data_IF_725971682315
#
_entry.id   IF_725971682315
#
_cell.length_a   1.000
_cell.length_b   1.000
_cell.length_c   1.000
_cell.angle_alpha   90.00
_cell.angle_beta   90.00
_cell.angle_gamma   90.00
#
_symmetry.space_group_name_H-M   'P 1'
#
loop_
_entity.id
_entity.type
_entity.pdbx_description
1 polymer ?
#
# COMPACT_ATOMS: atom_id res chain seq x y z
N UNK A 1 25.85 -1.68 -13.58
CA UNK A 1 25.55 -1.24 -11.98
C UNK A 1 24.51 -2.33 -11.22
N UNK A 2 23.98 -3.48 -12.24
CA UNK A 2 22.98 -3.97 -12.03
C UNK A 2 23.70 -5.16 -11.12
N UNK A 3 25.03 -5.88 -11.10
CA UNK A 3 25.81 -6.09 -9.89
C UNK A 3 25.66 -5.97 -8.59
N UNK A 4 25.12 -4.70 -8.49
CA UNK A 4 25.19 -4.09 -7.23
C UNK A 4 23.89 -4.35 -6.25
N UNK A 5 22.90 -4.37 -7.20
CA UNK A 5 21.62 -5.28 -6.58
C UNK A 5 21.68 -6.38 -6.23
N UNK A 6 21.84 -7.12 -6.99
CA UNK A 6 22.07 -8.16 -6.65
C UNK A 6 23.00 -8.56 -5.81
N UNK A 7 24.18 -8.23 -4.98
CA UNK A 7 24.96 -7.98 -4.36
C UNK A 7 23.80 -7.57 -2.51
N UNK A 8 23.24 -6.49 -2.95
CA UNK A 8 22.63 -6.18 -1.67
C UNK A 8 21.84 -7.15 -1.50
N UNK A 9 20.76 -8.08 -2.10
CA UNK A 9 20.22 -8.93 -1.71
C UNK A 9 20.59 -10.23 -0.73
N UNK A 10 22.30 -10.26 -1.03
CA UNK A 10 22.62 -11.43 -0.51
C UNK A 10 23.29 -10.45 0.62
N UNK A 11 23.42 -9.25 1.00
CA UNK A 11 24.10 -8.66 1.89
C UNK A 11 22.90 -8.89 3.03
N UNK A 12 21.58 -7.90 2.66
CA UNK A 12 20.40 -8.16 3.66
C UNK A 12 20.13 -9.71 4.16
N UNK A 13 20.43 -10.64 3.28
CA UNK A 13 19.65 -12.09 3.84
C UNK A 13 21.07 -12.25 4.72
N UNK A 14 22.37 -11.67 4.70
CA UNK A 14 23.34 -11.94 6.22
C UNK A 14 22.76 -11.54 7.26
N UNK A 15 21.78 -10.03 7.17
CA UNK A 15 21.10 -9.79 8.82
C UNK A 15 19.92 -9.89 9.10
N UNK A 16 19.66 -11.39 8.38
CA UNK A 16 18.17 -11.59 9.02
C UNK A 16 16.85 -11.52 8.61
N UNK A 17 17.06 -10.34 7.12
CA UNK A 17 16.02 -10.21 6.54
C UNK A 17 15.25 -10.61 5.72
N UNK A 18 15.94 -12.00 5.25
CA UNK A 18 15.66 -13.05 4.44
C UNK A 18 14.31 -13.60 4.27
N UNK A 19 14.11 -13.61 6.28
CA UNK A 19 12.53 -14.39 6.88
C UNK A 19 11.28 -13.06 6.20
N UNK A 20 11.98 -11.40 6.63
CA UNK A 20 11.15 -10.79 6.23
C UNK A 20 10.79 -10.93 4.83
N UNK A 21 11.51 -10.79 4.04
CA UNK A 21 11.42 -10.89 2.31
C UNK A 21 11.07 -11.84 1.80
N UNK A 22 11.00 -13.08 2.45
CA UNK A 22 10.24 -14.61 2.11
C UNK A 22 8.52 -14.61 2.44
N UNK A 23 8.54 -13.96 3.34
CA UNK A 23 6.96 -14.13 3.82
C UNK A 23 6.30 -12.36 3.06
N UNK A 24 6.85 -11.70 2.15
CA UNK A 24 6.18 -10.78 1.85
C UNK A 24 5.38 -11.07 0.44
N UNK A 25 5.13 -12.05 0.11
CA UNK A 25 4.33 -12.40 -0.95
C UNK A 25 4.56 -13.99 -0.87
N UNK A 26 3.52 -15.23 -1.79
CA UNK A 26 3.48 -16.17 -2.42
C UNK A 26 4.27 -16.02 -3.92
N UNK A 27 3.56 -15.26 -4.67
CA UNK A 27 4.15 -14.63 -5.73
C UNK A 27 4.82 -13.54 -6.39
N UNK A 28 5.95 -13.46 -7.33
CA UNK A 28 6.59 -12.35 -7.26
C UNK A 28 5.34 -11.18 -7.51
N UNK A 29 4.76 -11.69 -7.59
CA UNK A 29 3.55 -10.06 -8.23
C UNK A 29 2.90 -9.74 -6.23
N UNK A 30 3.09 -10.67 -5.01
CA UNK A 30 2.24 -10.08 -3.80
C UNK A 30 4.06 -9.38 -3.70
N UNK A 31 4.79 -9.70 -3.70
CA UNK A 31 6.14 -9.15 -3.73
C UNK A 31 6.37 -7.72 -3.86
N UNK A 32 5.94 -7.67 -4.99
CA UNK A 32 6.43 -5.98 -5.88
C UNK A 32 4.94 -5.09 -5.29
N UNK A 33 3.98 -5.66 -4.96
CA UNK A 33 3.01 -5.07 -4.15
C UNK A 33 2.88 -4.55 -2.90
N UNK A 34 4.08 -5.53 -2.62
CA UNK A 34 4.51 -5.52 -0.69
C UNK A 34 5.41 -4.57 -0.74
N UNK A 35 5.88 -4.38 -1.35
CA UNK A 35 7.56 -3.12 -1.44
C UNK A 35 7.28 -1.98 -0.65
N UNK A 36 6.49 -1.50 -0.96
CA UNK A 36 5.94 -0.16 -0.46
C UNK A 36 5.42 -0.41 0.63
N UNK A 37 4.84 -1.25 1.19
CA UNK A 37 4.57 -1.62 2.92
C UNK A 37 5.74 -2.08 3.55
N UNK A 38 7.12 -2.82 2.90
CA UNK A 38 8.12 -3.04 3.47
C UNK A 38 8.59 -1.89 3.68
N UNK A 39 8.89 -0.74 2.66
CA UNK A 39 9.74 0.56 3.03
C UNK A 39 9.16 0.91 4.36
N UNK A 40 7.72 1.24 4.52
CA UNK A 40 7.25 2.13 5.72
C UNK A 40 7.61 1.12 6.59
N UNK A 41 7.77 -0.16 6.96
CA UNK A 41 7.83 -0.93 7.97
C UNK A 41 9.58 -0.32 8.30
N UNK A 42 10.30 -0.81 7.30
CA UNK A 42 11.77 -0.43 7.75
C UNK A 42 11.64 1.01 8.34
N UNK A 43 10.65 2.15 8.03
CA UNK A 43 11.03 3.25 8.50
C UNK A 43 11.19 3.38 9.83
N UNK A 44 10.02 2.28 10.57
CA UNK A 44 10.13 2.71 12.07
C UNK A 44 11.40 2.11 12.66
N UNK A 45 12.41 1.10 12.64
CA UNK A 45 13.92 1.45 12.46
C UNK A 45 14.80 1.97 12.05
N UNK A 46 14.20 2.54 10.56
CA UNK A 46 15.19 3.55 10.26
C UNK A 46 14.50 4.82 9.54
N UNK A 47 13.99 5.69 10.75
CA UNK A 47 13.40 6.99 10.44
C UNK A 47 13.80 7.85 9.35
N UNK A 48 15.14 8.22 8.96
CA UNK A 48 16.15 8.98 8.09
C UNK A 48 15.56 8.52 6.76
N UNK A 49 15.47 7.13 6.44
CA UNK A 49 15.16 6.38 5.02
C UNK A 49 14.40 6.61 4.22
N UNK A 50 14.78 7.62 3.01
CA UNK A 50 13.66 8.01 1.98
C UNK A 50 13.99 6.82 1.02
N UNK A 51 12.95 5.66 1.44
CA UNK A 51 12.96 4.84 0.16
C UNK A 51 12.90 5.27 -1.37
N UNK A 52 12.67 4.78 -2.40
CA UNK A 52 11.99 4.61 -3.49
C UNK A 52 10.29 3.69 -3.26
N UNK A 53 9.42 4.33 -3.62
CA UNK A 53 7.79 3.86 -4.23
C UNK A 53 7.74 2.85 -5.63
N UNK A 54 7.56 1.78 -5.03
CA UNK A 54 6.42 1.10 -6.16
C UNK A 54 4.99 1.28 -6.20
N UNK A 55 5.02 1.51 -7.78
CA UNK A 55 3.21 1.37 -7.89
C UNK A 55 3.21 0.26 -9.28
N UNK A 56 2.26 -0.85 -9.12
CA UNK A 56 1.81 -1.74 -9.82
C UNK A 56 0.56 -1.07 -10.67
N UNK A 57 0.72 -0.81 -11.74
CA UNK A 57 -0.63 -0.44 -12.82
C UNK A 57 -1.34 -1.24 -13.49
N UNK A 58 -0.75 -2.44 -13.82
CA UNK A 58 -1.38 -3.34 -14.60
C UNK A 58 -0.46 -4.73 -14.41
N UNK A 59 -1.58 -5.69 -14.08
CA UNK A 59 -1.31 -6.68 -13.90
C UNK A 59 -1.26 -8.38 -15.04
N UNK A 60 -0.80 -8.65 -15.66
CA UNK A 60 -1.32 -9.81 -16.59
C UNK A 60 -0.68 -11.45 -16.00
N UNK A 61 -1.23 -12.43 -16.62
CA UNK A 61 -0.42 -13.70 -16.41
C UNK A 61 1.06 -13.88 -17.39
N UNK A 62 1.32 -12.98 -18.05
CA UNK A 62 2.55 -12.42 -18.49
C UNK A 62 3.45 -11.55 -17.92
N UNK A 63 3.06 -11.14 -16.41
CA UNK A 63 3.41 -9.86 -15.73
C UNK A 63 3.00 -9.33 -15.28
N UNK A 64 3.86 -7.76 -14.72
CA UNK A 64 3.64 -6.78 -14.17
C UNK A 64 3.96 -6.03 -14.72
N UNK A 65 3.11 -4.35 -14.95
CA UNK A 65 3.81 -3.20 -15.39
C UNK A 65 3.85 -2.74 -13.78
N UNK A 66 5.32 -1.98 -13.76
CA UNK A 66 5.20 -1.62 -11.85
C UNK A 66 6.15 0.16 -12.68
N UNK A 67 5.62 1.26 -11.43
CA UNK A 67 6.31 2.31 -11.55
C UNK A 67 6.78 2.42 -10.50
N UNK A 68 8.18 3.02 -11.05
CA UNK A 68 9.07 3.10 -9.78
C UNK A 68 9.08 4.75 -9.55
N UNK A 69 9.49 5.20 -8.82
CA UNK A 69 9.81 6.42 -8.02
C UNK A 69 10.52 7.08 -6.75
N UNK A 70 11.98 7.66 -7.36
CA UNK A 70 12.89 7.94 -6.45
C UNK A 70 13.56 9.24 -6.78
N UNK A 71 13.26 9.55 -5.72
CA UNK A 71 14.59 11.36 -5.46
C UNK A 71 15.92 11.18 -5.54
N UNK A 72 16.24 9.32 -5.63
CA UNK A 72 18.18 8.97 -5.91
C UNK A 72 17.87 9.16 -7.15
N UNK A 73 18.53 10.41 -7.99
CA UNK A 73 18.98 9.65 -9.38
C UNK A 73 20.23 8.55 -9.73
N UNK A 74 19.88 8.04 -11.17
CA UNK A 74 20.69 7.03 -11.55
C UNK A 74 20.80 5.76 -10.39
N UNK A 75 19.42 5.28 -10.01
CA UNK A 75 19.72 3.87 -9.00
C UNK A 75 18.55 3.52 -10.10
N UNK A 76 18.48 3.37 -10.79
CA UNK A 76 17.33 2.52 -11.86
C UNK A 76 17.66 1.36 -12.08
N UNK A 77 19.35 1.29 -12.52
CA UNK A 77 19.90 -0.28 -12.78
C UNK A 77 19.56 -0.75 -11.64
N UNK A 78 20.09 -0.22 -10.46
CA UNK A 78 20.18 -1.15 -8.94
C UNK A 78 19.37 -1.42 -8.44
N UNK A 79 17.63 -0.93 -8.85
CA UNK A 79 16.43 -1.50 -8.69
C UNK A 79 16.17 -2.51 -9.52
N UNK A 80 16.01 -2.50 -10.99
CA UNK A 80 16.39 -3.81 -12.01
C UNK A 80 17.14 -4.79 -11.16
N UNK A 81 18.21 -4.46 -10.94
CA UNK A 81 19.15 -5.97 -10.27
C UNK A 81 18.38 -6.53 -9.28
N UNK A 82 17.84 -5.77 -7.92
CA UNK A 82 17.49 -6.27 -6.92
C UNK A 82 15.94 -7.28 -7.38
N UNK A 83 15.21 -6.60 -8.20
CA UNK A 83 14.00 -7.10 -8.63
C UNK A 83 14.36 -8.46 -9.27
N UNK A 84 15.55 -8.13 -10.50
CA UNK A 84 15.35 -9.86 -10.92
C UNK A 84 16.45 -10.78 -10.22
N UNK A 85 17.18 -10.26 -8.91
CA UNK A 85 17.42 -11.30 -7.79
C UNK A 85 16.66 -12.14 -7.15
N UNK A 86 15.37 -10.41 -6.44
CA UNK A 86 14.55 -11.30 -5.74
C UNK A 86 14.18 -12.43 -6.25
N UNK A 87 13.66 -12.33 -7.50
CA UNK A 87 12.69 -13.70 -8.54
C UNK A 87 13.61 -14.91 -8.39
N UNK A 88 14.96 -14.88 -8.75
CA UNK A 88 15.53 -15.76 -8.71
C UNK A 88 15.76 -16.70 -7.54
N UNK A 89 15.98 -15.90 -6.06
CA UNK A 89 16.49 -16.08 -5.18
C UNK A 89 15.38 -16.64 -4.17
N UNK A 90 14.23 -16.09 -4.33
CA UNK A 90 12.98 -16.78 -3.68
C UNK A 90 11.86 -17.49 -4.33
N UNK A 91 11.83 -17.19 -5.67
CA UNK A 91 10.88 -17.38 -6.22
C UNK A 91 11.16 -18.36 -7.59
N UNK A 92 12.09 -18.83 -7.35
CA UNK A 92 12.98 -19.47 -8.54
C UNK A 92 12.38 -19.03 -9.83
N UNK A 93 12.25 -17.51 -10.17
CA UNK A 93 11.46 -17.04 -11.63
C UNK A 93 12.29 -16.33 -12.14
N UNK A 94 12.83 -16.26 -13.49
CA UNK A 94 13.63 -15.59 -14.45
C UNK A 94 12.63 -14.26 -14.24
N UNK A 95 12.90 -13.19 -13.30
CA UNK A 95 12.31 -11.59 -14.11
C UNK A 95 12.98 -11.14 -15.34
N UNK A 96 12.42 -11.39 -16.62
CA UNK A 96 13.00 -9.88 -17.50
C UNK A 96 12.06 -8.64 -17.33
N UNK A 97 13.37 -7.32 -16.97
CA UNK A 97 12.89 -6.05 -16.69
C UNK A 97 12.85 -5.22 -17.82
N UNK A 98 11.85 -4.66 -18.67
CA UNK A 98 12.00 -3.85 -19.78
C UNK A 98 11.36 -2.34 -19.50
N UNK A 99 12.37 -1.37 -19.49
CA UNK A 99 11.71 -0.27 -19.62
C UNK A 99 11.28 0.32 -20.38
N UNK A 100 10.17 1.44 -19.82
CA UNK A 100 8.70 1.50 -20.59
C UNK A 100 9.01 2.84 -20.89
N UNK A 101 9.50 3.87 -19.83
CA UNK A 101 9.54 5.29 -20.19
C UNK A 101 10.34 5.83 -18.76
N UNK A 102 11.48 6.17 -19.05
CA UNK A 102 11.99 7.25 -18.04
C UNK A 102 12.46 8.80 -18.26
N UNK A 103 11.38 9.53 -16.89
CA UNK A 103 11.40 10.80 -16.84
C UNK A 103 11.64 11.48 -15.43
N UNK A 104 12.37 12.68 -15.37
CA UNK A 104 12.42 13.34 -14.32
C UNK A 104 11.44 14.33 -14.10
N UNK A 105 10.24 13.92 -13.32
CA UNK A 105 9.24 14.96 -12.74
C UNK A 105 9.53 15.66 -11.66
N UNK A 106 9.91 16.91 -11.85
CA UNK A 106 10.58 18.32 -10.95
C UNK A 106 11.88 17.29 -10.30
N UNK A 107 11.78 16.97 -8.88
CA UNK A 107 13.20 16.64 -8.03
C UNK A 107 13.03 15.05 -7.92
N UNK A 108 12.07 14.48 -8.88
CA UNK A 108 12.18 12.67 -8.38
C UNK A 108 12.55 12.11 -10.14
N UNK A 109 12.99 10.83 -10.02
CA UNK A 109 13.02 10.46 -10.73
C UNK A 109 11.67 9.48 -11.20
N UNK A 110 11.06 8.82 -12.80
CA UNK A 110 9.74 8.24 -12.42
C UNK A 110 10.28 7.44 -13.62
N UNK A 111 10.50 6.32 -13.66
CA UNK A 111 10.34 5.16 -14.46
C UNK A 111 9.47 3.79 -14.78
N UNK A 112 8.34 4.15 -15.53
CA UNK A 112 7.77 2.70 -16.11
C UNK A 112 8.63 1.72 -16.34
N UNK A 113 8.20 0.59 -15.75
CA UNK A 113 8.80 -0.90 -16.52
C UNK A 113 7.89 -1.42 -16.35
N UNK A 114 8.38 -2.76 -17.42
CA UNK A 114 7.53 -3.90 -17.22
C UNK A 114 8.37 -5.18 -16.88
N UNK A 115 8.05 -5.82 -15.92
CA UNK A 115 7.97 -7.05 -15.30
C UNK A 115 7.63 -8.14 -16.13
N UNK A 116 8.28 -9.11 -16.53
CA UNK A 116 7.61 -10.01 -17.63
C UNK A 116 8.17 -11.30 -16.99
N UNK A 117 7.63 -12.15 -16.57
CA UNK A 117 7.70 -13.42 -15.81
C UNK A 117 6.33 -14.23 -15.85
N UNK A 118 6.63 -15.35 -15.39
CA UNK A 118 5.34 -16.57 -15.53
C UNK A 118 4.64 -15.99 -14.37
N UNK A 119 3.64 -15.68 -14.24
CA UNK A 119 2.24 -14.86 -13.47
C UNK A 119 0.72 -15.92 -13.86
N UNK A 120 1.30 -17.03 -13.89
CA UNK A 120 0.07 -18.17 -14.27
C UNK A 120 -0.75 -17.70 -13.25
N UNK A 121 -0.64 -17.61 -11.97
CA UNK A 121 -0.75 -17.54 -10.41
C UNK A 121 -1.79 -16.10 -10.68
N UNK A 122 -1.95 -15.63 -11.19
CA UNK A 122 -2.78 -14.89 -11.92
C UNK A 122 -4.16 -14.82 -11.92
N UNK A 123 -3.97 -15.83 -13.34
CA UNK A 123 -5.23 -16.74 -13.97
C UNK A 123 -6.38 -17.15 -12.43
N UNK A 124 -5.61 -17.87 -11.54
CA UNK A 124 -6.39 -18.88 -10.34
C UNK A 124 -7.01 -17.73 -9.77
N UNK A 125 -6.54 -16.63 -9.42
CA UNK A 125 -6.60 -15.86 -8.49
C UNK A 125 -7.87 -15.25 -9.17
N UNK A 126 -8.15 -14.45 -9.99
CA UNK A 126 -9.03 -13.99 -10.94
C UNK A 126 -10.56 -14.79 -11.22
N UNK A 127 -10.10 -16.13 -11.43
CA UNK A 127 -11.28 -16.72 -11.40
C UNK A 127 -11.72 -17.68 -10.31
N UNK A 128 -11.29 -17.71 -9.27
CA UNK A 128 -11.71 -17.32 -7.74
C UNK A 128 -12.11 -16.30 -7.49
N UNK A 129 -11.59 -15.12 -7.92
CA UNK A 129 -12.43 -14.14 -7.22
C UNK A 129 -13.88 -13.75 -7.78
N UNK A 130 -13.97 -14.66 -9.33
CA UNK A 130 -15.18 -14.49 -10.04
C UNK A 130 -15.70 -15.46 -9.73
N UNK A 131 -15.87 -16.89 -9.48
CA UNK A 131 -16.62 -17.96 -8.65
C UNK A 131 -16.89 -17.97 -7.22
N UNK A 132 -15.89 -17.13 -6.53
CA UNK A 132 -16.76 -16.73 -5.06
C UNK A 132 -17.24 -15.51 -4.86
N UNK A 133 -17.78 -15.16 -5.58
CA UNK A 133 -18.86 -13.82 -5.49
C UNK A 133 -20.48 -14.35 -4.86
N UNK A 134 -20.15 -15.43 -3.64
CA UNK A 134 -21.36 -15.62 -3.02
C UNK A 134 -21.36 -14.42 -1.86
N UNK A 135 -22.58 -13.12 -2.36
CA UNK A 135 -22.92 -12.78 -1.51
C UNK A 135 -22.65 -13.00 -0.26
N UNK A 136 -22.07 -12.65 0.84
CA UNK A 136 -21.77 -12.64 2.26
C UNK A 136 -23.40 -12.17 2.98
N UNK A 137 -24.38 -13.12 3.67
CA UNK A 137 -25.32 -12.27 4.08
C UNK A 137 -25.00 -11.57 4.89
N UNK A 138 -24.40 -10.59 5.12
CA UNK A 138 -23.92 -9.26 6.25
C UNK A 138 -24.66 -8.32 5.67
N UNK A 139 -25.48 -7.91 6.85
CA UNK A 139 -26.38 -6.21 6.65
C UNK A 139 -25.34 -5.46 6.99
N UNK A 140 -25.52 -4.18 6.16
CA UNK A 140 -24.57 -3.29 6.24
C UNK A 140 -24.44 -2.67 7.94
N UNK A 141 -25.76 -2.82 8.82
CA UNK A 141 -25.62 -2.25 10.14
C UNK A 141 -24.80 -3.74 11.11
N UNK A 142 -24.20 -4.49 10.96
CA UNK A 142 -23.32 -5.63 11.27
C UNK A 142 -22.32 -5.21 11.14
N UNK A 143 -21.94 -4.58 9.56
CA UNK A 143 -20.67 -4.27 9.19
C UNK A 143 -19.85 -3.09 10.12
N UNK A 144 -20.62 -2.47 10.33
CA UNK A 144 -20.36 -0.94 11.24
C UNK A 144 -20.15 -0.95 12.37
N UNK A 145 -21.18 -2.41 12.92
CA UNK A 145 -20.61 -2.55 14.32
C UNK A 145 -19.42 -3.60 14.45
N UNK A 146 -19.05 -4.65 13.73
CA UNK A 146 -17.95 -5.20 13.86
C UNK A 146 -16.41 -4.65 13.41
N UNK A 147 -16.74 -3.29 12.33
CA UNK A 147 -15.57 -2.44 12.10
C UNK A 147 -16.18 -1.13 12.78
N UNK A 148 -15.75 -0.91 14.18
CA UNK A 148 -15.86 0.35 14.64
C UNK A 148 -15.15 1.48 14.04
N UNK A 149 -14.28 1.31 13.73
CA UNK A 149 -13.29 2.53 12.98
C UNK A 149 -13.15 2.28 11.70
N UNK A 150 -14.12 2.31 10.57
CA UNK A 150 -14.17 2.63 9.00
C UNK A 150 -15.09 3.71 8.65
N UNK A 151 -14.58 4.05 7.58
CA UNK A 151 -15.08 5.36 6.54
C UNK A 151 -15.47 4.78 5.78
N UNK A 152 -16.82 5.05 5.35
CA UNK A 152 -17.48 4.68 3.74
C UNK A 152 -17.35 6.16 3.01
N UNK A 153 -16.85 6.73 1.79
CA UNK A 153 -16.83 7.71 0.92
C UNK A 153 -17.45 7.68 -0.54
N UNK A 154 -17.99 8.87 -1.24
CA UNK A 154 -17.95 8.35 -2.27
C UNK A 154 -16.72 9.10 -3.35
N UNK A 155 -16.89 9.21 -4.89
CA UNK A 155 -16.05 10.10 -5.86
C UNK A 155 -15.84 11.34 -5.53
N UNK A 156 -16.80 12.00 -4.99
CA UNK A 156 -16.86 13.06 -4.66
C UNK A 156 -16.27 13.87 -2.76
N UNK A 157 -15.26 12.52 -1.91
CA UNK A 157 -15.13 12.96 -0.71
C UNK A 157 -15.77 13.11 0.04
N UNK A 158 -16.97 12.75 -0.41
CA UNK A 158 -18.43 13.03 0.75
C UNK A 158 -18.04 11.68 1.44
N UNK A 159 -18.47 11.82 2.88
CA UNK A 159 -18.56 10.53 3.84
C UNK A 159 -20.02 10.17 3.80
N UNK A 160 -20.44 9.14 3.78
CA UNK A 160 -22.15 8.37 3.90
C UNK A 160 -22.09 7.87 4.54
N UNK A 161 -20.94 6.80 5.50
CA UNK A 161 -20.94 5.64 6.81
C UNK A 161 -20.14 5.83 7.36
N UNK A 162 -19.95 6.03 8.75
CA UNK A 162 -19.29 5.42 9.56
C UNK A 162 -19.50 4.80 10.64
N UNK A 163 -17.81 4.11 11.05
CA UNK A 163 -18.30 3.06 11.99
C UNK A 163 -18.65 3.40 13.53
N UNK A 164 -19.19 2.59 14.45
CA UNK A 164 -19.73 3.45 15.85
C UNK A 164 -18.96 4.14 16.53
N UNK A 165 -17.76 3.11 16.08
CA UNK A 165 -16.34 3.73 17.07
C UNK A 165 -16.16 5.57 16.41
N UNK A 166 -15.93 5.56 14.99
CA UNK A 166 -15.52 6.95 14.55
C UNK A 166 -16.66 8.31 15.05
N UNK A 167 -18.25 6.98 14.53
CA UNK A 167 -19.48 8.09 15.04
C UNK A 167 -19.52 8.58 16.17
N UNK A 168 -18.64 7.99 17.13
CA UNK A 168 -18.99 8.09 18.71
C UNK A 168 -17.95 9.82 18.99
N UNK A 169 -16.90 9.73 18.24
CA UNK A 169 -15.98 10.39 18.30
C UNK A 169 -15.83 11.63 17.29
N UNK A 170 -16.70 11.73 16.15
CA UNK A 170 -16.58 12.61 14.99
C UNK A 170 -18.24 12.57 15.01
N UNK A 171 -19.18 12.81 15.22
CA UNK A 171 -20.43 13.18 15.44
C UNK A 171 -21.06 13.62 13.65
N UNK A 172 -20.74 14.89 13.45
CA UNK A 172 -20.59 15.53 12.59
C UNK A 172 -19.93 15.74 10.91
N UNK A 173 -19.43 14.14 11.46
CA UNK A 173 -18.05 13.59 9.71
C UNK A 173 -18.95 13.07 8.72
N UNK A 174 -20.15 12.45 9.34
CA UNK A 174 -21.02 12.21 7.89
C UNK A 174 -22.19 13.40 6.99
N UNK A 175 -22.38 13.22 6.04
CA UNK A 175 -22.38 14.14 5.19
C UNK A 175 -21.20 14.95 5.02
N UNK A 176 -20.26 15.27 5.46
CA UNK A 176 -18.55 16.63 4.72
C UNK A 176 -17.90 15.47 4.27
N UNK A 177 -16.87 16.59 3.68
CA UNK A 177 -15.94 15.96 3.02
C UNK A 177 -14.87 15.83 3.61
N UNK A 178 -14.64 14.60 3.48
CA UNK A 178 -13.55 13.67 4.12
C UNK A 178 -12.23 14.68 4.94
N UNK A 179 -11.69 15.58 3.38
CA UNK A 179 -10.59 16.64 3.98
C UNK A 179 -10.94 17.42 4.46
N UNK A 180 -12.11 17.53 5.35
CA UNK A 180 -12.34 18.78 6.05
C UNK A 180 -12.15 18.32 7.49
N UNK A 181 -12.10 17.20 7.67
CA UNK A 181 -12.42 15.99 9.10
C UNK A 181 -10.49 15.89 9.33
N UNK A 182 -10.22 15.04 7.92
CA UNK A 182 -8.98 14.30 7.95
C UNK A 182 -7.88 14.86 7.37
N UNK A 183 -6.85 14.68 7.27
CA UNK A 183 -5.48 14.96 6.52
C UNK A 183 -4.91 13.53 6.17
N UNK A 184 -4.54 13.63 5.04
CA UNK A 184 -3.72 12.50 4.57
C UNK A 184 -1.95 12.25 5.00
N UNK A 185 -1.72 11.93 6.05
CA UNK A 185 -0.54 11.51 6.78
C UNK A 185 0.38 11.06 6.09
N UNK A 186 -0.06 9.77 5.38
CA UNK A 186 0.47 8.41 4.26
C UNK A 186 -0.43 8.00 3.69
N UNK A 187 0.29 7.86 2.15
CA UNK A 187 1.49 8.39 1.39
C UNK A 187 1.51 9.82 1.48
N UNK A 188 2.91 10.63 0.95
CA UNK A 188 2.60 12.18 1.16
C UNK A 188 2.42 12.58 -0.21
N UNK A 189 0.99 12.36 -0.68
CA UNK A 189 0.07 12.77 -1.85
C UNK A 189 -0.87 13.45 -1.99
N UNK A 190 -1.27 13.85 -2.61
CA UNK A 190 -2.77 14.63 -2.48
C UNK A 190 -4.20 13.89 -2.24
N UNK A 191 -4.78 14.22 -0.98
CA UNK A 191 -5.95 13.82 -0.26
C UNK A 191 -7.20 14.19 -1.64
N UNK A 192 -7.15 12.97 -2.65
CA UNK A 192 -8.30 13.17 -3.70
C UNK A 192 -8.35 11.41 -4.32
N UNK A 193 -9.74 11.16 -4.57
CA UNK A 193 -10.25 10.39 -5.00
C UNK A 193 -9.33 9.28 -6.15
N UNK A 194 -8.38 10.12 -6.95
CA UNK A 194 -7.84 9.56 -8.43
C UNK A 194 -6.57 9.18 -7.42
N UNK A 195 -6.17 9.93 -6.82
CA UNK A 195 -4.71 9.43 -6.35
C UNK A 195 -4.91 8.20 -4.86
N UNK A 196 -6.12 8.19 -4.40
CA UNK A 196 -6.66 7.15 -3.65
C UNK A 196 -6.62 5.26 -4.26
N UNK A 197 -7.35 5.57 -5.35
CA UNK A 197 -7.60 4.64 -6.22
C UNK A 197 -6.20 4.30 -7.02
N UNK A 198 -5.64 4.90 -7.92
CA UNK A 198 -4.19 4.94 -8.06
C UNK A 198 -3.47 4.09 -6.76
N UNK A 199 -3.18 3.97 -5.71
CA UNK A 199 -2.74 3.19 -4.96
C UNK A 199 -3.60 2.17 -4.30
N UNK A 200 -4.23 1.32 -4.43
CA UNK A 200 -5.13 0.64 -3.84
C UNK A 200 -4.24 -0.27 -2.52
N UNK A 201 -2.92 -0.78 -2.54
CA UNK A 201 -2.18 -1.57 -2.12
C UNK A 201 -1.27 -0.83 -1.16
N UNK A 202 -1.14 0.62 -1.33
CA UNK A 202 -0.44 1.08 -0.59
C UNK A 202 -1.37 1.18 1.29
N UNK A 203 -0.68 1.28 2.19
CA UNK A 203 -1.08 1.69 3.62
C UNK A 203 -1.19 3.58 3.96
N UNK A 204 -2.97 3.67 3.60
CA UNK A 204 -3.35 4.92 4.11
C UNK A 204 -3.10 4.85 5.23
N UNK A 205 -2.43 6.40 6.07
CA UNK A 205 -2.72 6.88 7.08
C UNK A 205 -3.56 8.33 7.48
N UNK A 206 -4.81 8.34 7.59
CA UNK A 206 -5.46 9.53 7.45
C UNK A 206 -5.21 9.82 9.53
N UNK A 207 -5.51 11.36 9.56
CA UNK A 207 -5.08 11.78 11.17
C UNK A 207 -6.54 12.85 11.13
N UNK A 208 -7.32 12.94 12.33
CA UNK A 208 -7.99 14.11 12.55
C UNK A 208 -6.98 15.21 12.54
N UNK A 209 -7.95 16.56 11.87
CA UNK A 209 -7.26 17.75 11.67
C UNK A 209 -7.47 18.63 12.99
N UNK A 210 -8.96 17.85 14.37
CA UNK A 210 -8.90 18.45 15.15
C UNK A 210 -8.57 17.75 16.01
N UNK A 211 -8.13 17.75 17.24
CA UNK A 211 -8.11 17.36 18.36
C UNK A 211 -8.99 16.17 19.23
N UNK A 212 -9.21 14.96 19.45
CA UNK A 212 -10.36 14.03 20.03
C UNK A 212 -10.42 14.40 20.96
N UNK A 213 -11.82 15.91 21.75
CA UNK A 213 -12.19 15.57 22.75
C UNK A 213 -12.49 14.47 23.21
N UNK A 214 -11.59 14.11 24.54
CA UNK A 214 -12.30 12.99 25.10
C UNK A 214 -12.97 13.68 26.37
N UNK A 215 -14.65 13.42 25.89
CA UNK A 215 -15.47 13.39 27.04
C UNK A 215 -15.06 12.65 27.91
N UNK A 216 -14.50 12.81 29.44
CA UNK A 216 -14.57 12.42 30.72
C UNK A 216 -15.86 12.38 30.69
N UNK A 217 -16.32 10.73 31.31
CA UNK A 217 -17.38 10.39 31.51
C UNK A 217 -17.17 10.67 33.02
N UNK A 218 -17.79 11.96 33.70
CA UNK A 218 -17.96 12.35 35.40
C UNK A 218 -19.52 11.54 35.67
N UNK A 219 -19.44 10.48 35.59
CA UNK A 219 -20.80 9.76 35.75
C UNK A 219 -20.42 9.62 37.57
N UNK A 220 -20.35 10.11 38.27
CA UNK A 220 -21.19 10.13 39.36
C UNK A 220 -20.93 8.67 40.10
N UNK A 221 -20.31 8.36 41.06
CA UNK A 221 -20.15 8.07 42.21
C UNK A 221 -20.31 9.13 43.28
N UNK A 222 -21.81 9.25 43.32
CA UNK A 222 -22.13 10.30 44.95
C UNK A 222 -22.94 9.09 45.09
N UNK A 223 -23.23 8.42 46.74
CA UNK A 223 -24.13 8.27 46.90
C UNK A 223 -24.96 7.00 47.09
N UNK A 224 -25.30 5.68 47.15
CA UNK A 224 -25.86 5.05 48.43
C UNK A 224 -25.17 3.95 49.18
#
# INVERSE_FOLDING_TARGET
MNAWGVYFLGFVGKYGYDQILKVLGRHVRDFVNGLDNLHEYLRFSYPKVQPPTFFCQEESATGVTLHYRSKRKGYLHYAMGQLRQMGKQFYQTDILVEVLSEQLVGDYSHVTMRLNFDNSAYRYIQKEDTERQEILPITSDFFFDVFPFNIVFRQDMVVHNVGSGLGTVFPDVDGKKINDAFLLARPLVEFTWNMIISHPNNLFEIMSKEPVKRERNLHNRIQS
#
